data_IF_142198675934
#
_entry.id   IF_142198675934
#
_cell.length_a   1.000
_cell.length_b   1.000
_cell.length_c   1.000
_cell.angle_alpha   90.00
_cell.angle_beta   90.00
_cell.angle_gamma   90.00
#
_symmetry.space_group_name_H-M   'P 1'
#
loop_
_entity.id
_entity.type
_entity.pdbx_description
1 polymer ?
#
# COMPACT_ATOMS: atom_id res chain seq x y z
N UNK A 1 -81.57 0.72 -16.12
CA UNK A 1 -80.95 0.42 -17.44
C UNK A 1 -80.09 0.97 -18.37
N UNK A 2 -78.58 0.66 -18.37
CA UNK A 2 -78.38 -0.34 -18.46
C UNK A 2 -76.89 -0.41 -18.00
N UNK A 3 -75.98 -1.19 -17.15
CA UNK A 3 -75.18 -2.36 -17.61
C UNK A 3 -74.61 -1.91 -18.72
N UNK A 4 -73.34 -1.76 -19.02
CA UNK A 4 -72.62 -2.71 -20.16
C UNK A 4 -70.67 -2.33 -19.59
N UNK A 5 -70.45 -3.83 -18.75
CA UNK A 5 -69.11 -4.36 -19.00
C UNK A 5 -67.64 -3.99 -19.25
N UNK A 6 -66.93 -3.17 -17.79
CA UNK A 6 -65.70 -3.54 -18.06
C UNK A 6 -65.07 -4.96 -18.11
N UNK A 7 -64.39 -5.11 -19.76
CA UNK A 7 -63.92 -6.06 -19.51
C UNK A 7 -62.33 -5.95 -19.08
N UNK A 8 -62.13 -6.57 -18.13
CA UNK A 8 -60.83 -6.61 -17.22
C UNK A 8 -59.99 -7.90 -18.63
N UNK A 9 -59.05 -7.32 -19.63
CA UNK A 9 -57.84 -7.60 -20.39
C UNK A 9 -57.25 -8.24 -19.36
N UNK A 10 -56.81 -9.56 -18.94
CA UNK A 10 -55.57 -10.35 -18.14
C UNK A 10 -54.45 -10.04 -19.02
N UNK A 11 -53.82 -9.18 -19.30
CA UNK A 11 -52.35 -9.40 -19.97
C UNK A 11 -51.58 -10.38 -19.07
N UNK A 12 -51.81 -12.07 -19.61
CA UNK A 12 -50.82 -13.06 -19.45
C UNK A 12 -49.92 -12.76 -19.94
N UNK A 13 -48.68 -12.68 -19.46
CA UNK A 13 -47.16 -12.28 -19.64
C UNK A 13 -46.64 -13.87 -19.63
N UNK A 14 -47.09 -14.33 -20.17
CA UNK A 14 -46.05 -16.19 -20.11
C UNK A 14 -44.42 -15.99 -20.35
N UNK A 15 -44.25 -15.34 -19.28
CA UNK A 15 -42.92 -15.68 -18.85
C UNK A 15 -42.46 -17.03 -19.00
N UNK A 16 -41.71 -17.94 -20.20
CA UNK A 16 -41.63 -19.36 -20.38
C UNK A 16 -40.66 -19.40 -19.16
N UNK A 17 -41.35 -20.05 -18.67
CA UNK A 17 -40.63 -21.15 -17.23
C UNK A 17 -39.32 -21.66 -17.57
N UNK A 18 -38.31 -21.53 -16.93
CA UNK A 18 -37.14 -22.59 -17.29
C UNK A 18 -36.92 -22.82 -16.08
N UNK A 19 -36.35 -24.19 -16.48
CA UNK A 19 -36.01 -25.28 -14.80
C UNK A 19 -34.77 -24.98 -14.53
N UNK A 20 -34.68 -24.69 -13.10
CA UNK A 20 -33.29 -24.52 -12.72
C UNK A 20 -32.09 -25.91 -13.19
N UNK A 21 -30.82 -25.54 -12.93
CA UNK A 21 -29.83 -26.75 -12.62
C UNK A 21 -30.13 -28.21 -11.41
N UNK A 22 -31.03 -27.30 -10.68
CA UNK A 22 -31.15 -28.14 -9.26
C UNK A 22 -32.88 -28.98 -9.32
N UNK A 23 -33.62 -28.54 -10.27
CA UNK A 23 -35.07 -28.76 -10.45
C UNK A 23 -34.56 -30.00 -11.52
N UNK A 24 -33.93 -29.55 -12.84
CA UNK A 24 -33.34 -30.77 -13.76
C UNK A 24 -32.84 -31.77 -13.46
N UNK A 25 -31.39 -31.70 -12.06
CA UNK A 25 -30.85 -33.04 -11.63
C UNK A 25 -32.20 -33.78 -10.85
N UNK A 26 -33.36 -33.41 -9.74
CA UNK A 26 -34.28 -33.71 -9.47
C UNK A 26 -34.87 -34.89 -10.23
N UNK A 27 -35.59 -33.82 -11.47
CA UNK A 27 -36.17 -34.59 -12.30
C UNK A 27 -35.31 -36.20 -13.34
N UNK A 28 -33.74 -36.01 -13.39
CA UNK A 28 -32.59 -37.01 -13.43
C UNK A 28 -33.23 -37.85 -12.56
N UNK A 29 -33.08 -37.82 -11.21
CA UNK A 29 -33.01 -38.63 -10.21
C UNK A 29 -34.39 -39.50 -10.32
N UNK A 30 -34.94 -38.91 -10.15
CA UNK A 30 -36.69 -39.51 -10.67
C UNK A 30 -36.78 -40.16 -11.86
N UNK A 31 -36.35 -39.58 -12.62
CA UNK A 31 -35.97 -40.48 -14.06
C UNK A 31 -35.38 -42.19 -14.51
N UNK A 32 -34.27 -41.98 -13.42
CA UNK A 32 -33.33 -43.27 -13.13
C UNK A 32 -33.56 -44.13 -12.01
N UNK A 33 -34.41 -43.80 -11.61
CA UNK A 33 -35.25 -44.65 -10.52
C UNK A 33 -36.28 -45.20 -10.94
N UNK A 34 -37.05 -44.21 -11.96
CA UNK A 34 -37.92 -45.37 -12.94
C UNK A 34 -37.67 -45.74 -14.22
N UNK A 35 -35.98 -45.74 -14.70
CA UNK A 35 -35.52 -47.08 -15.18
C UNK A 35 -34.95 -48.24 -15.59
N UNK A 36 -34.64 -49.35 -16.49
CA UNK A 36 -34.35 -50.47 -16.05
C UNK A 36 -32.92 -50.43 -16.38
N UNK A 37 -32.36 -51.47 -16.34
CA UNK A 37 -30.85 -52.13 -16.57
C UNK A 37 -30.47 -50.87 -17.98
N UNK A 38 -31.81 -51.04 -18.95
CA UNK A 38 -30.87 -50.64 -20.37
C UNK A 38 -31.23 -49.21 -20.46
N UNK A 39 -31.62 -49.14 -19.39
CA UNK A 39 -32.02 -47.08 -19.84
C UNK A 39 -32.92 -46.74 -20.54
N UNK A 40 -34.43 -47.73 -20.44
CA UNK A 40 -35.54 -47.16 -21.10
C UNK A 40 -36.25 -47.32 -19.40
N UNK A 41 -37.32 -46.11 -19.87
CA UNK A 41 -38.30 -45.79 -18.85
C UNK A 41 -39.06 -46.42 -18.55
N UNK A 42 -39.25 -47.12 -17.65
CA UNK A 42 -40.36 -48.16 -16.96
C UNK A 42 -41.40 -47.68 -16.34
N UNK A 43 -42.92 -47.67 -17.08
CA UNK A 43 -44.16 -47.11 -16.15
C UNK A 43 -44.82 -46.07 -17.25
N UNK A 44 -46.02 -46.36 -17.64
CA UNK A 44 -46.72 -45.89 -18.47
C UNK A 44 -46.91 -44.82 -18.08
N UNK A 45 -46.85 -43.76 -18.05
CA UNK A 45 -47.67 -41.70 -17.34
C UNK A 45 -46.33 -41.17 -16.60
N UNK A 46 -44.83 -42.04 -16.08
CA UNK A 46 -44.20 -41.08 -15.46
C UNK A 46 -43.52 -39.82 -15.69
N UNK A 47 -43.81 -40.05 -17.20
CA UNK A 47 -42.87 -38.53 -17.92
C UNK A 47 -44.17 -37.84 -17.86
N UNK A 48 -45.51 -37.81 -18.33
CA UNK A 48 -46.57 -36.60 -17.58
C UNK A 48 -46.58 -36.07 -16.07
N UNK A 49 -46.60 -36.95 -15.38
CA UNK A 49 -46.42 -37.02 -13.76
C UNK A 49 -45.40 -36.02 -13.71
N UNK A 50 -44.32 -36.48 -14.29
CA UNK A 50 -42.86 -35.30 -14.04
C UNK A 50 -42.66 -34.47 -14.55
N UNK A 51 -43.44 -34.34 -16.00
CA UNK A 51 -43.86 -32.97 -16.73
C UNK A 51 -45.15 -31.97 -15.85
N UNK A 52 -45.79 -32.67 -15.19
CA UNK A 52 -47.24 -32.18 -14.24
C UNK A 52 -46.31 -31.15 -12.86
N UNK A 53 -45.62 -32.21 -12.53
CA UNK A 53 -45.71 -31.54 -10.99
C UNK A 53 -44.29 -30.29 -11.76
N UNK A 54 -43.35 -30.17 -12.46
CA UNK A 54 -42.50 -28.91 -12.63
C UNK A 54 -43.35 -28.29 -13.52
N UNK A 55 -44.92 -28.66 -14.13
CA UNK A 55 -45.37 -27.27 -14.91
C UNK A 55 -44.70 -27.33 -15.92
N UNK A 56 -44.21 -27.97 -16.79
CA UNK A 56 -43.49 -28.47 -18.12
C UNK A 56 -43.69 -29.13 -18.79
N UNK A 57 -43.59 -28.82 -20.31
CA UNK A 57 -44.23 -29.55 -21.33
C UNK A 57 -43.43 -31.04 -21.43
N UNK A 58 -43.86 -31.94 -21.54
CA UNK A 58 -43.37 -33.39 -21.90
C UNK A 58 -41.87 -33.63 -22.88
N UNK A 59 -42.13 -32.59 -23.68
CA UNK A 59 -40.73 -32.30 -24.46
C UNK A 59 -39.51 -32.04 -23.83
N UNK A 60 -39.70 -31.37 -22.77
CA UNK A 60 -38.45 -30.86 -21.73
C UNK A 60 -38.01 -31.63 -21.03
N UNK A 61 -39.05 -32.81 -20.64
CA UNK A 61 -38.47 -34.02 -19.96
C UNK A 61 -37.53 -35.18 -20.83
N UNK A 62 -38.25 -35.42 -21.91
CA UNK A 62 -37.31 -36.24 -23.20
C UNK A 62 -36.47 -35.50 -23.21
N UNK A 63 -36.11 -34.29 -23.65
CA UNK A 63 -34.81 -33.59 -23.82
C UNK A 63 -34.05 -33.80 -22.69
N UNK A 64 -34.06 -33.60 -21.33
CA UNK A 64 -33.58 -33.54 -20.10
C UNK A 64 -32.79 -35.19 -20.38
N UNK A 65 -34.05 -36.15 -20.42
CA UNK A 65 -33.55 -37.85 -20.42
C UNK A 65 -32.55 -38.11 -21.67
N UNK A 66 -32.96 -37.75 -22.89
CA UNK A 66 -32.01 -37.73 -24.01
C UNK A 66 -30.28 -36.94 -23.50
N UNK A 67 -29.97 -35.89 -22.78
CA UNK A 67 -29.33 -35.17 -23.06
C UNK A 67 -28.45 -35.92 -21.74
N UNK A 68 -29.29 -36.38 -20.49
CA UNK A 68 -28.44 -37.46 -19.66
C UNK A 68 -28.03 -38.99 -20.21
N UNK A 69 -28.39 -38.93 -21.00
CA UNK A 69 -27.85 -40.60 -21.72
C UNK A 69 -26.41 -40.00 -22.88
N UNK A 70 -26.88 -38.73 -23.68
CA UNK A 70 -25.56 -38.46 -24.57
C UNK A 70 -24.56 -38.07 -23.76
N UNK A 71 -24.14 -37.15 -22.82
CA UNK A 71 -23.73 -36.35 -21.96
C UNK A 71 -23.43 -36.78 -20.66
N UNK A 72 -24.04 -37.81 -19.88
CA UNK A 72 -23.73 -37.48 -18.32
C UNK A 72 -24.20 -36.32 -17.62
N UNK A 73 -24.38 -35.40 -17.92
CA UNK A 73 -24.91 -33.81 -17.61
C UNK A 73 -25.82 -33.27 -18.09
N UNK A 74 -26.99 -32.83 -17.00
CA UNK A 74 -28.12 -32.84 -17.01
C UNK A 74 -28.50 -30.88 -16.67
N UNK A 75 -27.63 -30.29 -16.54
CA UNK A 75 -27.41 -28.79 -16.48
C UNK A 75 -27.93 -27.99 -17.63
N UNK A 76 -28.43 -26.81 -17.91
CA UNK A 76 -28.66 -26.16 -19.08
C UNK A 76 -27.70 -25.30 -19.83
N UNK A 77 -27.33 -26.53 -21.01
CA UNK A 77 -26.22 -25.75 -22.02
C UNK A 77 -25.93 -24.02 -22.32
N UNK A 78 -26.93 -23.10 -21.40
CA UNK A 78 -26.87 -21.95 -21.47
C UNK A 78 -26.17 -21.54 -20.50
N UNK A 79 -25.64 -22.33 -19.42
CA UNK A 79 -24.46 -21.58 -18.05
C UNK A 79 -23.10 -21.82 -19.16
N UNK A 80 -22.85 -22.86 -20.17
CA UNK A 80 -21.12 -22.46 -20.91
C UNK A 80 -21.72 -21.52 -22.02
N UNK A 81 -22.59 -21.62 -22.56
CA UNK A 81 -22.51 -21.31 -24.21
C UNK A 81 -23.40 -20.08 -24.26
N UNK A 82 -23.30 -19.58 -23.51
CA UNK A 82 -24.48 -17.97 -23.33
C UNK A 82 -23.25 -16.83 -23.44
N UNK A 83 -23.07 -15.91 -23.58
CA UNK A 83 -22.75 -14.63 -24.19
C UNK A 83 -21.91 -14.21 -25.20
N UNK A 84 -21.24 -13.10 -25.69
CA UNK A 84 -20.05 -12.60 -25.99
C UNK A 84 -19.29 -13.65 -26.40
N UNK A 85 -18.54 -14.01 -26.55
CA UNK A 85 -16.74 -14.42 -26.56
C UNK A 85 -16.08 -13.21 -26.17
N UNK A 86 -15.47 -13.32 -25.27
CA UNK A 86 -14.48 -13.07 -24.89
C UNK A 86 -13.11 -12.38 -25.54
N UNK A 87 -13.03 -11.19 -26.40
CA UNK A 87 -11.73 -11.00 -27.11
C UNK A 87 -10.08 -11.13 -26.33
N UNK A 88 -9.85 -12.03 -27.64
CA UNK A 88 -8.42 -12.93 -27.20
C UNK A 88 -7.63 -11.61 -27.28
N UNK A 89 -7.28 -11.47 -26.39
CA UNK A 89 -5.76 -10.28 -26.56
C UNK A 89 -4.84 -10.92 -27.00
N UNK A 90 -4.22 -11.08 -28.38
CA UNK A 90 -2.72 -11.55 -28.66
C UNK A 90 -1.74 -10.86 -27.69
N UNK A 91 -1.24 -11.71 -26.58
CA UNK A 91 -0.21 -11.45 -25.51
C UNK A 91 1.42 -10.71 -26.73
N UNK A 92 1.65 -11.88 -27.14
CA UNK A 92 2.96 -11.92 -28.09
C UNK A 92 3.05 -10.67 -28.86
N UNK A 93 1.66 -9.91 -29.38
CA UNK A 93 1.79 -8.51 -30.09
C UNK A 93 1.54 -7.44 -29.42
N UNK A 94 1.12 -7.68 -28.06
CA UNK A 94 1.08 -6.73 -27.19
C UNK A 94 3.00 -6.93 -26.36
N UNK A 95 3.60 -7.77 -26.50
CA UNK A 95 5.01 -7.46 -26.00
C UNK A 95 5.81 -7.28 -27.14
N UNK A 96 5.34 -6.83 -28.23
CA UNK A 96 6.27 -6.37 -29.56
C UNK A 96 6.17 -4.59 -29.48
N UNK A 97 4.72 -4.11 -28.90
CA UNK A 97 4.18 -2.66 -29.04
C UNK A 97 5.46 -2.09 -28.21
N UNK A 98 6.15 -0.57 -29.01
CA UNK A 98 7.01 -0.26 -27.80
C UNK A 98 6.37 0.79 -26.93
N UNK A 99 7.29 0.18 -25.93
CA UNK A 99 6.61 0.93 -24.35
C UNK A 99 6.02 2.14 -24.87
N UNK A 100 6.78 3.19 -25.26
CA UNK A 100 6.15 4.86 -26.18
C UNK A 100 4.80 4.82 -26.01
N UNK A 101 4.20 3.76 -26.85
CA UNK A 101 2.87 3.05 -27.22
C UNK A 101 2.20 2.32 -26.31
N UNK A 102 2.38 2.26 -25.28
CA UNK A 102 1.72 1.14 -23.71
C UNK A 102 1.82 2.80 -22.81
N UNK A 103 1.53 3.57 -23.14
CA UNK A 103 1.60 4.73 -21.21
C UNK A 103 0.24 5.10 -21.25
N UNK A 104 -0.75 4.80 -22.43
CA UNK A 104 -2.14 4.96 -21.86
C UNK A 104 -3.23 3.83 -22.96
N UNK A 105 -3.67 3.47 -22.20
CA UNK A 105 -5.02 2.87 -23.29
C UNK A 105 -5.39 3.03 -24.34
N UNK A 106 -6.04 3.93 -24.58
CA UNK A 106 -6.20 4.83 -26.07
C UNK A 106 -4.81 4.29 -27.16
N UNK A 107 -3.26 4.91 -25.95
CA UNK A 107 -2.02 4.34 -27.23
C UNK A 107 -2.29 3.11 -27.79
N UNK A 108 -2.31 2.43 -26.43
CA UNK A 108 -2.41 0.87 -26.77
C UNK A 108 -3.49 0.24 -27.77
N UNK A 109 -4.71 0.52 -27.26
CA UNK A 109 -5.77 0.36 -28.24
C UNK A 109 -5.02 0.54 -29.94
N UNK A 110 -4.67 1.55 -29.84
CA UNK A 110 -4.66 1.93 -31.23
C UNK A 110 -3.30 1.25 -32.08
N UNK A 111 -2.31 0.98 -31.14
CA UNK A 111 -1.30 0.37 -31.67
C UNK A 111 -1.50 -1.47 -31.31
N UNK A 112 -2.32 -1.92 -31.13
CA UNK A 112 -2.57 -3.21 -31.18
C UNK A 112 -4.25 -3.38 -31.90
N UNK A 113 -5.12 -2.19 -32.28
CA UNK A 113 -6.11 -2.37 -33.25
C UNK A 113 -6.98 -2.70 -32.72
N UNK A 114 -7.31 -2.69 -31.21
CA UNK A 114 -8.30 -3.11 -30.67
C UNK A 114 -9.50 -2.05 -30.03
N UNK A 115 -10.45 -1.76 -29.23
CA UNK A 115 -11.49 -1.14 -28.96
C UNK A 115 -10.50 -0.66 -27.65
N UNK A 116 -10.41 0.30 -27.18
CA UNK A 116 -9.68 0.90 -26.10
C UNK A 116 -10.89 0.07 -24.64
N UNK A 117 -12.23 0.19 -24.70
CA UNK A 117 -13.13 -0.12 -23.79
C UNK A 117 -12.81 -2.06 -23.60
N UNK A 118 -11.68 -3.20 -24.38
CA UNK A 118 -11.47 -4.21 -24.42
C UNK A 118 -10.16 -3.99 -23.35
N UNK A 119 -9.28 -3.47 -23.50
CA UNK A 119 -8.08 -3.17 -22.87
C UNK A 119 -8.71 -2.97 -21.69
N UNK A 120 -9.23 -2.32 -21.02
CA UNK A 120 -9.90 -1.75 -19.52
C UNK A 120 -10.72 -2.82 -18.88
N UNK A 121 -11.27 -3.35 -19.39
CA UNK A 121 -11.80 -5.04 -19.22
C UNK A 121 -10.90 -5.61 -18.86
N UNK A 122 -9.85 -6.04 -19.76
CA UNK A 122 -8.72 -6.85 -19.52
C UNK A 122 -8.30 -6.43 -18.27
N UNK A 123 -8.00 -5.15 -18.33
CA UNK A 123 -6.89 -4.43 -17.25
C UNK A 123 -7.86 -4.86 -15.99
N UNK A 124 -9.30 -4.69 -15.59
CA UNK A 124 -9.94 -4.89 -14.46
C UNK A 124 -9.98 -6.42 -14.30
N UNK A 125 -9.94 -7.57 -15.32
CA UNK A 125 -9.76 -8.60 -14.79
C UNK A 125 -8.66 -8.99 -14.20
N UNK A 126 -7.56 -8.67 -14.66
CA UNK A 126 -5.89 -8.89 -13.80
C UNK A 126 -5.54 -9.40 -15.52
N UNK A 127 -5.89 -9.78 -16.69
CA UNK A 127 -5.16 -9.69 -18.03
C UNK A 127 -3.98 -9.12 -18.28
N UNK A 128 -3.73 -7.95 -17.94
CA UNK A 128 -3.24 -6.69 -18.40
C UNK A 128 -2.70 -6.07 -17.07
N UNK A 129 -1.29 -5.78 -16.70
CA UNK A 129 -1.23 -5.29 -14.77
C UNK A 129 -0.87 -3.99 -15.59
N UNK A 130 -1.10 -2.72 -15.17
CA UNK A 130 -0.55 -1.12 -14.82
C UNK A 130 0.80 -1.40 -14.21
N UNK A 131 1.76 -1.14 -14.58
CA UNK A 131 3.23 -0.97 -14.19
C UNK A 131 3.59 0.59 -13.93
N UNK A 132 4.27 0.97 -13.10
CA UNK A 132 4.83 2.68 -12.77
C UNK A 132 5.59 2.47 -12.95
N UNK A 133 6.59 3.17 -13.66
CA UNK A 133 8.05 2.96 -14.11
C UNK A 133 8.67 4.43 -13.54
N UNK A 134 9.28 4.16 -12.07
CA UNK A 134 9.97 5.80 -11.71
C UNK A 134 11.47 5.92 -11.91
N UNK A 135 12.02 7.04 -12.19
CA UNK A 135 13.41 7.08 -12.78
C UNK A 135 14.48 7.24 -11.22
N UNK A 136 15.54 6.40 -11.65
CA UNK A 136 15.73 5.52 -10.08
C UNK A 136 17.36 6.63 -10.61
N UNK A 137 18.42 6.78 -9.72
CA UNK A 137 19.69 7.35 -9.63
C UNK A 137 20.25 6.56 -10.45
N UNK A 138 21.59 6.84 -11.64
CA UNK A 138 22.17 6.42 -12.29
C UNK A 138 23.62 5.81 -11.23
N UNK A 139 23.73 4.62 -11.42
CA UNK A 139 24.41 4.09 -10.50
C UNK A 139 26.17 3.79 -11.18
N UNK A 140 26.71 4.19 -10.60
CA UNK A 140 28.47 4.02 -11.39
C UNK A 140 28.91 2.57 -11.02
N UNK A 141 30.03 2.11 -11.45
CA UNK A 141 30.09 1.08 -11.30
C UNK A 141 31.06 0.84 -9.92
N UNK A 142 31.65 2.11 -9.23
CA UNK A 142 31.86 2.75 -8.09
C UNK A 142 31.08 2.03 -6.85
N UNK A 143 29.76 2.65 -7.69
CA UNK A 143 28.61 2.62 -6.13
C UNK A 143 27.97 1.19 -6.21
N UNK A 144 27.90 0.48 -7.29
CA UNK A 144 27.68 -0.77 -7.60
C UNK A 144 28.18 -1.40 -6.41
N UNK A 145 29.71 -1.39 -6.37
CA UNK A 145 30.72 -2.46 -5.56
C UNK A 145 30.62 -1.71 -4.25
N UNK A 146 30.74 -0.54 -3.64
CA UNK A 146 30.70 -0.02 -2.37
C UNK A 146 28.84 -0.52 -1.48
N UNK A 147 27.57 -0.59 -2.73
CA UNK A 147 26.81 -0.67 -2.23
C UNK A 147 26.53 -2.85 -2.12
N UNK A 148 27.22 -3.25 -2.83
CA UNK A 148 27.29 -4.78 -2.72
C UNK A 148 28.43 -4.76 -1.25
N UNK A 149 29.09 -4.16 -1.00
CA UNK A 149 30.23 -4.13 -0.26
C UNK A 149 29.28 -3.97 1.42
N UNK A 150 28.27 -3.06 1.35
CA UNK A 150 27.52 -2.44 2.42
C UNK A 150 26.70 -3.98 2.52
N UNK A 151 26.02 -4.47 1.86
CA UNK A 151 24.48 -5.41 1.76
C UNK A 151 25.31 -6.83 2.79
N UNK A 152 26.88 -6.98 1.72
CA UNK A 152 27.20 -8.22 2.54
C UNK A 152 27.82 -7.84 4.07
N UNK A 153 27.92 -6.54 4.27
CA UNK A 153 28.17 -6.12 5.73
C UNK A 153 27.38 -6.70 6.61
N UNK A 154 26.05 -6.37 6.52
CA UNK A 154 24.94 -6.90 6.89
C UNK A 154 24.52 -8.18 7.20
N UNK A 155 25.25 -8.96 6.66
CA UNK A 155 25.37 -10.55 6.89
C UNK A 155 26.10 -10.63 8.08
N UNK A 156 25.55 -11.80 9.15
CA UNK A 156 25.81 -12.34 9.98
C UNK A 156 27.19 -13.51 9.83
N UNK A 157 28.92 -12.81 10.10
CA UNK A 157 29.31 -13.96 9.76
C UNK A 157 29.67 -15.22 10.41
N UNK A 158 28.98 -14.98 11.78
CA UNK A 158 28.95 -16.34 12.38
C UNK A 158 27.80 -17.62 11.77
N UNK A 159 27.25 -17.06 10.78
CA UNK A 159 26.05 -17.77 10.01
C UNK A 159 26.46 -18.44 8.66
N UNK A 160 27.83 -17.47 8.13
CA UNK A 160 28.40 -18.20 6.71
C UNK A 160 29.08 -19.68 7.20
N UNK A 161 28.99 -20.49 6.14
CA UNK A 161 28.04 -20.49 4.61
C UNK A 161 26.64 -21.19 4.39
N UNK A 162 26.28 -21.74 6.17
CA UNK A 162 25.69 -22.95 5.69
C UNK A 162 24.23 -22.48 5.63
N UNK A 163 23.70 -21.29 6.54
CA UNK A 163 22.33 -20.79 7.03
C UNK A 163 22.81 -19.35 7.49
N UNK A 164 23.02 -18.26 5.97
CA UNK A 164 23.54 -16.91 5.97
C UNK A 164 21.83 -16.44 6.57
N UNK A 165 22.08 -15.59 7.78
CA UNK A 165 21.51 -14.56 8.29
C UNK A 165 21.71 -13.47 8.34
N UNK A 166 20.68 -12.25 8.08
CA UNK A 166 20.90 -10.75 8.74
C UNK A 166 21.40 -10.24 9.98
N UNK A 167 22.17 -9.71 10.31
CA UNK A 167 22.15 -8.72 11.33
C UNK A 167 21.02 -8.58 12.34
N UNK A 168 21.16 -8.75 13.36
CA UNK A 168 20.11 -7.82 14.34
C UNK A 168 19.42 -6.73 13.69
N UNK A 169 20.24 -5.96 13.88
CA UNK A 169 20.48 -4.26 13.53
C UNK A 169 19.99 -3.66 15.29
N UNK A 170 19.67 -3.93 15.98
CA UNK A 170 19.90 -4.15 17.25
C UNK A 170 20.12 -2.84 17.88
N UNK A 171 22.03 -2.56 17.33
CA UNK A 171 22.89 -1.58 17.67
C UNK A 171 23.15 -0.64 16.97
N UNK A 172 21.96 -0.40 15.51
CA UNK A 172 22.06 0.62 15.07
C UNK A 172 20.97 1.51 14.81
N UNK A 173 21.04 2.99 14.89
CA UNK A 173 20.16 3.83 14.90
C UNK A 173 19.97 4.78 13.31
N UNK A 174 19.29 4.62 13.18
CA UNK A 174 19.03 5.06 11.85
C UNK A 174 18.83 6.50 11.83
N UNK A 175 19.24 7.33 11.25
CA UNK A 175 18.84 8.46 10.92
C UNK A 175 18.68 9.12 10.07
N UNK A 176 18.03 10.24 9.32
CA UNK A 176 17.70 10.58 8.06
C UNK A 176 16.79 12.09 8.34
N UNK A 177 16.40 12.93 7.88
CA UNK A 177 16.09 13.62 7.68
C UNK A 177 14.69 14.18 6.71
N UNK A 178 13.49 14.45 6.89
CA UNK A 178 12.36 14.70 6.12
C UNK A 178 11.93 16.13 5.96
N UNK A 179 11.27 16.72 4.89
CA UNK A 179 10.30 17.79 4.68
C UNK A 179 8.64 16.73 5.16
N UNK A 180 8.08 17.98 6.15
CA UNK A 180 6.49 18.09 6.31
C UNK A 180 6.18 18.95 5.82
N UNK A 181 4.89 18.70 5.38
CA UNK A 181 3.95 19.82 4.86
C UNK A 181 2.80 19.86 5.47
N UNK A 182 2.19 21.50 5.79
CA UNK A 182 0.94 21.69 6.71
C UNK A 182 -0.29 21.41 5.25
N UNK A 183 0.02 21.03 4.39
CA UNK A 183 -1.32 20.42 3.03
C UNK A 183 -0.64 19.87 2.04
N UNK A 184 -0.73 19.29 1.07
CA UNK A 184 -0.52 18.63 0.09
C UNK A 184 -1.29 19.18 -1.08
N UNK A 185 -0.32 19.28 -2.27
CA UNK A 185 -1.44 20.06 -3.62
C UNK A 185 -2.42 19.45 -4.02
N UNK A 186 -2.57 18.11 -3.95
CA UNK A 186 -3.23 17.47 -4.54
C UNK A 186 -3.67 16.37 -3.39
N UNK A 187 -4.93 16.46 -2.65
CA UNK A 187 -5.98 15.13 -2.31
C UNK A 187 -6.74 14.66 -2.41
N UNK A 188 -7.38 13.40 -2.19
CA UNK A 188 -8.46 12.79 -3.22
C UNK A 188 -9.36 12.35 -2.02
N UNK A 189 -10.45 12.78 -1.56
CA UNK A 189 -11.64 13.03 -0.85
C UNK A 189 -12.41 11.71 -1.39
N UNK A 190 -12.82 10.91 -0.54
CA UNK A 190 -14.58 10.36 -0.96
C UNK A 190 -15.37 10.80 -0.52
N UNK A 191 -16.21 11.30 -1.51
CA UNK A 191 -17.65 12.56 -0.78
C UNK A 191 -18.83 11.52 -1.14
N UNK A 192 -19.71 11.58 -0.38
CA UNK A 192 -21.11 11.68 -0.55
C UNK A 192 -21.70 12.22 -2.02
N UNK A 193 -22.81 12.08 -2.40
CA UNK A 193 -23.39 12.46 -3.81
C UNK A 193 -23.43 13.69 -3.69
N UNK A 194 -24.40 13.74 -2.26
CA UNK A 194 -24.65 15.40 -2.19
C UNK A 194 -24.12 16.06 -1.33
N UNK A 195 -22.77 15.81 -0.80
CA UNK A 195 -21.91 16.59 -0.16
C UNK A 195 -21.09 17.55 -1.30
N UNK A 196 -20.85 19.07 -0.54
CA UNK A 196 -20.58 19.66 -1.29
C UNK A 196 -18.79 19.78 -1.64
N UNK A 197 -18.45 19.69 -2.86
CA UNK A 197 -17.19 19.50 -2.96
C UNK A 197 -16.35 20.59 -2.13
N UNK A 198 -15.39 20.65 -1.44
CA UNK A 198 -14.84 20.92 -0.59
C UNK A 198 -13.44 21.80 -0.81
N UNK A 199 -14.06 23.59 -0.94
CA UNK A 199 -12.63 24.46 -1.93
C UNK A 199 -11.47 24.66 -0.83
N UNK A 200 -10.32 24.28 -1.23
CA UNK A 200 -9.46 24.78 -0.69
C UNK A 200 -8.47 25.66 -1.44
N UNK A 201 -7.89 27.00 -1.00
CA UNK A 201 -7.13 27.68 -1.33
C UNK A 201 -6.04 27.62 -0.73
N UNK A 202 -4.68 27.94 -1.80
CA UNK A 202 -3.73 28.39 -0.90
C UNK A 202 -3.05 29.57 -1.82
N UNK A 203 -1.89 30.62 -1.56
CA UNK A 203 -1.23 32.01 -1.95
C UNK A 203 -0.21 31.14 -3.35
N UNK A 204 0.49 30.19 -3.05
CA UNK A 204 1.21 29.50 -4.19
C UNK A 204 0.90 28.11 -3.82
N UNK A 205 0.99 27.22 -4.60
CA UNK A 205 1.39 25.90 -4.74
C UNK A 205 2.70 25.56 -4.78
N UNK A 206 3.76 26.81 -4.68
CA UNK A 206 5.23 26.23 -4.69
C UNK A 206 5.42 26.65 -3.39
N UNK A 207 5.04 27.41 -2.39
CA UNK A 207 5.78 28.17 -1.11
C UNK A 207 4.18 27.49 -0.21
N UNK A 208 4.14 26.30 -0.17
CA UNK A 208 3.49 25.53 1.01
C UNK A 208 4.11 25.81 2.38
N UNK A 209 3.81 25.90 3.39
CA UNK A 209 4.19 25.74 4.77
C UNK A 209 4.72 24.42 5.04
N UNK A 210 6.28 24.34 5.66
CA UNK A 210 6.97 22.73 5.65
C UNK A 210 7.90 23.17 6.87
N UNK A 211 8.36 22.39 7.58
CA UNK A 211 9.37 22.13 8.83
C UNK A 211 9.82 20.49 7.94
N UNK A 212 11.54 20.77 8.26
CA UNK A 212 12.12 19.50 8.03
C UNK A 212 12.59 19.36 9.42
N UNK A 213 12.22 17.60 9.87
CA UNK A 213 12.31 17.07 10.96
C UNK A 213 13.73 16.30 10.41
N UNK A 214 14.76 16.00 11.62
CA UNK A 214 15.48 14.63 11.49
C UNK A 214 14.90 13.68 12.86
N UNK A 215 15.02 12.86 12.31
CA UNK A 215 14.47 11.14 12.66
C UNK A 215 15.70 10.55 13.37
N UNK A 216 15.34 10.00 13.81
CA UNK A 216 15.95 8.83 15.12
C UNK A 216 15.46 7.80 15.79
N UNK A 217 15.77 6.82 14.58
CA UNK A 217 15.02 5.51 15.21
C UNK A 217 16.13 4.40 14.99
N UNK A 218 15.59 2.93 16.37
CA UNK A 218 16.35 1.94 15.93
C UNK A 218 15.52 0.65 15.82
N UNK A 219 15.99 -0.51 15.70
CA UNK A 219 14.64 -1.52 15.48
C UNK A 219 14.08 -1.95 16.68
N UNK A 220 12.81 -2.05 17.13
CA UNK A 220 12.38 -2.11 18.29
C UNK A 220 12.61 -3.49 18.64
N UNK A 221 12.29 -3.71 20.13
CA UNK A 221 12.90 -4.89 20.63
C UNK A 221 11.72 -5.46 21.60
N UNK A 222 11.44 -7.12 21.19
CA UNK A 222 10.67 -7.44 21.97
C UNK A 222 10.53 -8.67 22.86
N UNK A 223 10.32 -8.93 23.64
CA UNK A 223 10.34 -10.47 24.55
C UNK A 223 9.78 -11.73 24.19
N UNK A 224 9.96 -12.81 24.44
CA UNK A 224 9.71 -14.21 23.97
C UNK A 224 8.01 -14.31 23.62
N UNK A 225 7.34 -13.42 24.76
CA UNK A 225 5.83 -12.92 24.60
C UNK A 225 5.27 -12.44 23.73
N UNK A 226 6.05 -11.57 22.88
CA UNK A 226 6.23 -10.55 21.84
C UNK A 226 5.68 -9.46 22.60
N UNK A 227 5.75 -9.08 23.78
CA UNK A 227 5.81 -7.65 24.46
C UNK A 227 6.77 -6.46 24.32
N UNK A 228 6.92 -5.58 23.97
CA UNK A 228 7.43 -4.81 23.62
C UNK A 228 8.41 -4.24 24.79
N UNK A 229 9.50 -4.50 24.79
CA UNK A 229 10.47 -4.41 25.69
C UNK A 229 11.52 -2.59 25.23
N UNK A 230 11.18 -2.20 24.05
CA UNK A 230 12.16 -1.54 23.71
C UNK A 230 11.74 -1.14 22.47
N UNK A 231 10.67 0.33 22.13
CA UNK A 231 10.16 0.77 21.06
C UNK A 231 10.87 1.43 20.04
N UNK A 232 12.30 1.42 20.26
CA UNK A 232 13.00 1.95 19.33
C UNK A 232 12.87 2.92 18.76
N UNK A 233 12.33 3.82 19.00
CA UNK A 233 11.89 5.38 18.86
C UNK A 233 13.09 6.49 19.66
N UNK A 234 13.96 6.55 19.30
CA UNK A 234 15.00 7.92 19.87
C UNK A 234 14.49 9.54 19.78
N UNK A 235 13.79 9.93 18.95
CA UNK A 235 13.42 10.97 18.54
C UNK A 235 13.28 11.59 17.20
N UNK A 236 12.41 12.60 17.06
CA UNK A 236 11.67 13.46 15.75
C UNK A 236 11.94 14.91 16.51
N UNK A 237 12.92 15.56 15.56
CA UNK A 237 13.54 16.97 15.96
C UNK A 237 13.55 17.84 15.10
N UNK A 238 12.53 18.91 14.93
CA UNK A 238 12.21 19.74 14.33
C UNK A 238 13.26 20.79 13.65
N UNK A 239 13.56 21.13 12.91
CA UNK A 239 14.62 22.09 12.41
C UNK A 239 14.33 23.42 12.00
N UNK A 240 13.56 24.43 13.64
CA UNK A 240 13.09 25.29 13.91
C UNK A 240 13.84 26.24 14.98
N UNK A 241 13.61 27.32 14.68
CA UNK A 241 14.16 28.21 16.03
C UNK A 241 12.75 29.14 16.30
N UNK A 242 12.73 29.85 17.20
CA UNK A 242 11.92 31.08 18.00
C UNK A 242 12.33 32.28 17.43
N UNK A 243 11.72 33.07 17.38
CA UNK A 243 11.63 34.52 17.06
C UNK A 243 10.81 35.25 17.31
N UNK A 244 10.79 36.65 17.77
CA UNK A 244 9.48 37.80 17.99
C UNK A 244 8.92 38.04 16.79
N UNK A 245 7.89 37.93 17.02
CA UNK A 245 6.66 38.24 15.41
C UNK A 245 7.35 40.22 15.57
N UNK A 246 7.90 40.69 14.21
CA UNK A 246 7.96 41.88 13.32
C UNK A 246 7.29 42.90 13.40
N UNK A 247 5.85 42.18 12.98
CA UNK A 247 4.58 42.78 12.79
C UNK A 247 3.56 42.54 13.42
N UNK A 248 2.56 43.34 13.87
CA UNK A 248 1.22 43.07 14.35
C UNK A 248 0.38 42.73 13.09
N UNK A 249 -0.21 41.28 12.90
CA UNK A 249 -1.32 41.12 12.16
C UNK A 249 -2.80 40.91 12.82
N UNK A 250 -3.77 40.47 12.05
CA UNK A 250 -4.85 39.92 12.37
C UNK A 250 -4.95 38.97 13.52
N UNK A 251 -4.04 37.85 13.27
CA UNK A 251 -3.48 36.75 14.40
C UNK A 251 -3.06 36.83 15.31
N UNK A 252 -2.20 37.76 15.67
CA UNK A 252 -0.86 38.07 16.53
C UNK A 252 -0.85 39.76 16.74
N UNK A 253 -0.31 39.64 17.83
CA UNK A 253 0.37 41.40 18.28
C UNK A 253 1.83 40.98 17.63
N UNK A 254 2.37 42.27 18.03
CA UNK A 254 3.97 42.59 17.18
C UNK A 254 4.67 42.02 18.84
N UNK A 255 5.68 41.26 18.14
CA UNK A 255 6.24 40.09 20.15
C UNK A 255 6.29 39.61 20.09
N UNK A 256 4.97 38.59 19.83
CA UNK A 256 4.48 37.20 20.17
C UNK A 256 5.76 36.50 19.45
N UNK A 257 6.39 35.39 20.85
CA UNK A 257 6.93 34.42 20.03
C UNK A 257 6.53 33.23 18.71
N UNK A 258 6.98 33.48 17.77
CA UNK A 258 6.76 32.37 16.76
C UNK A 258 7.72 31.49 16.41
N UNK A 259 7.19 30.26 16.30
CA UNK A 259 8.32 29.64 15.80
C UNK A 259 8.53 29.38 14.00
N UNK A 260 9.65 29.45 13.73
CA UNK A 260 9.97 29.47 12.55
C UNK A 260 10.94 28.40 11.78
N UNK A 261 10.29 27.70 10.51
CA UNK A 261 11.25 26.72 10.18
C UNK A 261 12.82 27.45 9.41
N UNK A 262 13.74 26.78 9.70
CA UNK A 262 15.35 26.84 9.71
C UNK A 262 15.32 26.38 8.11
N UNK A 263 15.33 27.65 6.96
CA UNK A 263 15.00 27.00 5.29
C UNK A 263 16.50 26.59 4.70
N UNK A 264 17.63 26.30 5.49
CA UNK A 264 18.70 25.78 5.19
C UNK A 264 18.89 24.60 5.88
N UNK A 265 19.30 23.35 6.18
CA UNK A 265 20.08 23.02 7.01
C UNK A 265 21.88 22.60 6.81
N UNK A 266 22.07 23.20 7.55
CA UNK A 266 24.01 23.26 7.24
C UNK A 266 24.57 22.10 7.74
N UNK A 267 25.84 21.94 7.51
CA UNK A 267 26.37 20.43 8.29
C UNK A 267 26.70 21.16 9.66
N UNK A 268 26.89 22.57 10.17
CA UNK A 268 26.75 23.16 11.39
C UNK A 268 25.55 22.94 12.08
N UNK A 269 24.30 22.96 11.74
CA UNK A 269 23.23 22.72 11.90
C UNK A 269 22.58 21.54 12.58
N UNK A 270 23.48 20.49 11.34
CA UNK A 270 23.21 18.99 11.69
C UNK A 270 24.37 18.74 12.49
N UNK A 271 25.38 19.28 12.65
CA UNK A 271 26.08 18.73 13.65
C UNK A 271 25.41 19.28 15.01
N UNK A 272 24.82 20.67 15.18
CA UNK A 272 24.48 21.04 16.62
C UNK A 272 23.52 19.88 16.56
N UNK A 273 22.35 19.51 15.95
CA UNK A 273 21.28 18.77 16.44
C UNK A 273 21.49 17.20 16.48
N UNK A 274 22.92 17.01 16.12
CA UNK A 274 23.60 15.10 16.42
C UNK A 274 24.38 15.16 17.78
N UNK A 275 24.42 16.17 18.41
CA UNK A 275 25.37 16.40 19.44
C UNK A 275 24.60 17.08 20.45
N UNK A 276 23.32 17.94 20.21
CA UNK A 276 22.49 18.65 21.58
C UNK A 276 21.22 18.00 21.77
N UNK A 277 20.42 16.83 20.51
CA UNK A 277 19.29 16.50 20.42
C UNK A 277 19.33 14.89 20.19
N UNK A 278 19.98 14.57 19.85
CA UNK A 278 20.47 12.78 19.53
C UNK A 278 21.17 11.98 20.50
N UNK A 279 22.57 12.43 20.53
CA UNK A 279 23.04 11.94 21.46
C UNK A 279 22.64 11.95 22.79
N UNK A 280 21.93 12.95 23.33
CA UNK A 280 21.31 13.00 24.78
C UNK A 280 20.03 12.18 24.78
N UNK A 281 19.33 11.92 23.29
CA UNK A 281 18.12 11.10 23.35
C UNK A 281 18.32 9.48 23.54
N UNK A 282 19.51 9.67 22.74
CA UNK A 282 20.08 8.11 22.73
C UNK A 282 20.27 7.62 24.07
N UNK A 283 21.26 8.51 25.18
CA UNK A 283 21.57 8.23 26.55
C UNK A 283 20.20 7.95 27.33
N UNK A 284 19.28 8.72 27.21
CA UNK A 284 17.75 8.80 28.21
C UNK A 284 16.93 7.35 27.44
N UNK A 285 17.03 7.20 26.86
CA UNK A 285 15.91 5.88 25.75
C UNK A 285 17.09 4.33 25.88
N UNK A 286 17.98 4.80 25.77
CA UNK A 286 19.14 3.62 25.35
C UNK A 286 18.55 2.20 26.49
N UNK A 287 18.69 0.85 26.36
CA UNK A 287 18.42 -0.20 26.99
C UNK A 287 19.86 -0.37 28.04
N UNK A 288 20.07 -0.20 29.42
CA UNK A 288 21.09 0.04 30.05
C UNK A 288 21.34 -1.42 30.36
N UNK A 289 21.45 -2.70 30.04
CA UNK A 289 21.47 -3.82 29.60
C UNK A 289 22.60 -3.83 28.69
N UNK A 290 23.12 -2.35 27.78
CA UNK A 290 24.09 -2.56 26.39
C UNK A 290 25.30 -1.72 26.91
N UNK A 291 25.11 -1.21 27.79
CA UNK A 291 26.36 -0.01 28.24
C UNK A 291 27.67 -0.90 28.27
N UNK A 292 28.85 -0.32 27.19
CA UNK A 292 29.81 -0.91 26.72
C UNK A 292 29.46 -1.99 25.35
N UNK A 293 28.32 -1.59 24.87
CA UNK A 293 28.43 -2.40 23.57
C UNK A 293 28.41 -1.49 22.69
N UNK A 294 28.73 -1.54 21.56
CA UNK A 294 29.03 -0.21 20.02
C UNK A 294 27.64 0.00 19.69
N UNK A 295 27.49 1.23 19.85
CA UNK A 295 25.99 1.91 18.97
C UNK A 295 26.53 2.41 17.59
N UNK A 296 25.89 1.69 16.49
CA UNK A 296 26.11 3.23 15.36
C UNK A 296 25.20 4.05 15.08
N UNK A 297 25.58 5.22 14.90
CA UNK A 297 24.24 6.31 14.11
C UNK A 297 24.61 6.21 12.86
N UNK A 298 23.73 5.66 11.76
CA UNK A 298 23.82 5.66 10.51
C UNK A 298 23.12 6.69 10.12
N UNK A 299 23.43 7.14 9.12
CA UNK A 299 22.83 8.56 8.09
C UNK A 299 23.42 8.44 6.77
N UNK A 300 22.59 9.32 5.73
CA UNK A 300 22.82 9.24 4.58
C UNK A 300 24.54 9.79 4.39
N UNK A 301 24.92 9.86 2.93
CA UNK A 301 26.01 10.67 2.57
C UNK A 301 25.74 11.99 1.79
N UNK A 302 25.15 12.95 2.38
CA UNK A 302 24.61 13.97 2.05
C UNK A 302 25.88 15.05 2.36
N UNK A 303 26.21 16.56 1.66
CA UNK A 303 27.20 17.14 1.73
C UNK A 303 26.82 18.26 2.73
N UNK A 304 25.51 18.01 3.39
CA UNK A 304 25.12 18.49 4.83
C UNK A 304 26.07 17.74 6.25
N UNK A 305 26.21 16.53 6.16
CA UNK A 305 26.47 15.66 6.88
C UNK A 305 27.85 15.84 7.16
N UNK A 306 28.23 15.52 8.86
CA UNK A 306 29.66 15.40 9.06
C UNK A 306 30.31 14.21 9.09
N UNK A 307 31.27 14.08 8.93
CA UNK A 307 32.15 12.99 8.69
C UNK A 307 32.05 12.24 10.22
N UNK A 308 32.41 10.61 9.44
CA UNK A 308 32.00 9.38 10.92
C UNK A 308 33.51 10.33 11.71
N UNK A 309 34.27 10.91 11.31
CA UNK A 309 35.35 11.49 12.43
C UNK A 309 35.39 12.50 12.89
N UNK A 310 34.39 13.33 12.66
CA UNK A 310 34.15 14.73 12.75
C UNK A 310 34.46 14.81 14.74
N UNK A 311 35.26 15.84 15.20
CA UNK A 311 36.27 16.12 16.18
C UNK A 311 35.60 16.61 17.21
N UNK A 312 34.58 17.46 16.87
CA UNK A 312 33.64 18.06 17.72
C UNK A 312 32.18 16.88 18.37
N UNK A 313 31.73 15.82 18.02
CA UNK A 313 31.06 14.77 17.38
C UNK A 313 31.50 13.61 18.20
N UNK A 314 32.83 13.49 17.80
CA UNK A 314 33.80 12.33 18.48
C UNK A 314 33.35 12.85 19.92
N UNK A 315 33.90 13.79 20.43
CA UNK A 315 34.13 14.66 21.64
C UNK A 315 33.24 14.09 22.63
N UNK A 316 31.87 14.71 21.92
CA UNK A 316 30.69 14.97 22.48
C UNK A 316 29.89 13.10 23.35
N UNK A 317 30.29 12.21 22.07
CA UNK A 317 30.02 10.73 22.43
C UNK A 317 31.15 10.07 23.09
N UNK A 318 32.48 10.67 23.27
CA UNK A 318 33.03 9.81 24.14
C UNK A 318 32.96 10.41 25.92
N UNK A 319 31.79 11.44 26.23
CA UNK A 319 31.36 11.64 27.42
C UNK A 319 30.37 10.60 27.13
N UNK A 320 29.66 10.46 26.57
CA UNK A 320 28.70 9.46 26.82
C UNK A 320 29.02 7.72 27.63
N UNK A 321 28.19 7.02 28.38
CA UNK A 321 28.77 6.02 28.71
C UNK A 321 28.50 5.00 27.77
N UNK A 322 28.18 4.92 26.83
CA UNK A 322 27.89 3.92 25.65
C UNK A 322 28.75 4.62 24.42
N UNK A 323 29.45 3.43 23.92
CA UNK A 323 30.27 3.60 22.33
C UNK A 323 29.34 3.60 21.50
N UNK A 324 28.98 5.13 21.06
CA UNK A 324 28.49 5.43 20.26
C UNK A 324 29.45 6.00 18.89
N UNK A 325 29.60 5.29 17.35
CA UNK A 325 29.99 6.03 16.71
C UNK A 325 29.34 6.29 15.43
N UNK A 326 29.66 7.14 14.57
CA UNK A 326 29.11 7.54 12.88
C UNK A 326 29.53 6.47 12.31
N UNK A 327 28.08 6.46 11.00
CA UNK A 327 28.47 5.62 10.19
C UNK A 327 27.37 6.33 8.77
N UNK A 328 28.42 5.93 7.61
CA UNK A 328 27.89 6.31 6.54
C UNK A 328 27.10 5.36 5.57
N UNK A 329 26.19 5.40 5.30
CA UNK A 329 25.44 4.70 3.76
C UNK A 329 26.38 5.01 2.65
N UNK A 330 26.69 4.05 1.95
CA UNK A 330 26.76 3.96 0.21
C UNK A 330 26.38 4.89 -0.28
N UNK A 331 26.85 6.36 -1.36
CA UNK A 331 26.58 7.20 -1.72
C UNK A 331 25.21 6.06 -3.42
N UNK A 332 23.83 7.48 -3.14
CA UNK A 332 22.62 6.80 -3.80
C UNK A 332 22.05 5.66 -3.52
N UNK A 333 22.01 5.54 -2.16
CA UNK A 333 21.09 4.19 -1.30
C UNK A 333 19.99 4.62 -0.92
N UNK A 334 19.13 5.53 -1.52
CA UNK A 334 17.37 5.51 -0.86
C UNK A 334 16.92 4.54 -0.56
N UNK A 335 16.88 3.20 -0.86
CA UNK A 335 16.64 1.76 -1.08
C UNK A 335 17.20 0.98 -0.24
N UNK A 336 17.93 1.65 0.75
CA UNK A 336 18.69 0.97 1.80
C UNK A 336 18.50 1.81 3.04
N UNK A 337 17.58 2.67 3.05
CA UNK A 337 17.33 3.49 4.33
C UNK A 337 16.13 3.01 4.66
N UNK A 338 15.62 2.77 5.78
CA UNK A 338 14.57 2.27 6.64
C UNK A 338 13.87 3.18 6.84
N UNK A 339 14.09 4.42 6.93
CA UNK A 339 13.57 5.80 7.11
C UNK A 339 12.68 6.05 5.47
N UNK A 340 13.54 6.11 4.62
CA UNK A 340 12.82 6.17 3.36
C UNK A 340 11.53 5.10 2.64
N UNK A 341 11.91 4.10 3.00
CA UNK A 341 11.96 2.75 2.39
C UNK A 341 10.28 2.96 3.23
N UNK A 342 9.78 3.09 3.84
CA UNK A 342 8.63 3.13 5.03
C UNK A 342 7.89 4.05 6.21
N UNK A 343 9.44 4.01 7.07
CA UNK A 343 8.73 4.89 8.43
C UNK A 343 8.23 5.83 8.26
N UNK A 344 9.09 7.00 7.38
CA UNK A 344 8.68 8.30 7.04
C UNK A 344 6.82 7.87 6.21
N UNK A 345 6.87 7.55 5.35
CA UNK A 345 5.61 7.37 4.79
C UNK A 345 4.33 6.84 5.67
N UNK A 346 4.37 6.19 6.61
CA UNK A 346 3.83 5.70 7.48
C UNK A 346 3.63 7.14 8.69
N UNK A 347 4.69 8.05 9.43
CA UNK A 347 4.32 8.98 10.06
C UNK A 347 4.15 10.09 9.59
N UNK A 348 4.20 10.34 8.18
CA UNK A 348 3.58 11.51 7.19
C UNK A 348 1.87 10.78 6.60
N UNK A 349 1.65 9.68 6.53
CA UNK A 349 0.05 9.26 6.61
C UNK A 349 -0.80 9.67 7.82
N UNK A 350 0.15 9.73 9.04
CA UNK A 350 -0.81 9.86 10.46
C UNK A 350 -0.84 11.19 10.36
N UNK A 351 0.23 12.16 10.52
CA UNK A 351 -0.06 13.69 10.54
C UNK A 351 -0.91 13.66 9.97
N UNK A 352 -1.25 13.11 8.35
CA UNK A 352 -1.78 14.02 7.29
C UNK A 352 -3.46 13.49 8.19
N UNK A 353 -3.62 12.89 8.82
CA UNK A 353 -4.87 12.69 9.50
C UNK A 353 -5.36 14.01 10.74
N UNK A 354 -4.59 14.55 10.52
CA UNK A 354 -4.75 15.87 11.50
C UNK A 354 -5.08 17.20 11.05
N UNK A 355 -5.71 17.89 10.99
CA UNK A 355 -6.04 19.59 10.36
C UNK A 355 -4.89 20.46 10.74
N UNK A 356 -3.91 20.73 10.17
CA UNK A 356 -2.72 21.24 10.86
C UNK A 356 -2.98 22.65 9.76
N UNK A 357 -2.77 24.16 10.63
CA UNK A 357 -3.14 25.81 9.88
C UNK A 357 -1.92 25.92 10.14
N UNK A 358 -1.38 25.90 11.63
CA UNK A 358 -0.36 26.68 12.03
C UNK A 358 1.50 25.65 11.66
N UNK A 359 2.86 26.52 11.86
CA UNK A 359 4.20 25.67 12.18
C UNK A 359 4.11 24.65 13.46
N UNK A 360 3.39 25.27 14.51
CA UNK A 360 3.57 24.56 15.74
C UNK A 360 2.45 23.56 15.71
N UNK A 361 1.14 23.32 15.06
CA UNK A 361 0.83 22.30 14.92
C UNK A 361 1.35 21.37 14.17
N UNK A 362 1.95 21.71 13.41
CA UNK A 362 2.36 20.92 11.97
C UNK A 362 3.71 20.31 12.93
N UNK A 363 4.09 21.21 13.95
CA UNK A 363 5.39 20.18 14.63
C UNK A 363 4.99 19.25 16.33
N UNK A 364 3.33 19.53 16.11
CA UNK A 364 2.69 18.79 17.46
C UNK A 364 2.35 17.51 16.44
N UNK A 365 1.44 17.82 15.43
CA UNK A 365 0.77 16.83 14.76
C UNK A 365 2.36 15.53 13.91
N UNK A 366 3.39 16.05 13.99
CA UNK A 366 4.32 15.21 13.65
C UNK A 366 4.74 14.34 14.82
N UNK A 367 5.00 14.87 16.02
CA UNK A 367 5.52 14.61 17.28
C UNK A 367 4.44 13.50 17.46
N UNK A 368 2.90 13.95 17.72
CA UNK A 368 2.15 12.84 17.79
C UNK A 368 2.30 11.55 17.47
N UNK A 369 2.12 11.75 15.70
CA UNK A 369 2.08 10.69 15.18
C UNK A 369 3.36 9.88 15.25
N UNK A 370 4.67 10.38 15.30
CA UNK A 370 5.85 9.72 16.06
C UNK A 370 5.22 8.71 17.51
N UNK A 371 5.10 9.41 18.12
CA UNK A 371 4.76 8.74 19.25
C UNK A 371 3.67 7.79 19.77
N UNK A 372 2.59 7.70 18.70
CA UNK A 372 1.30 6.84 18.03
C UNK A 372 1.71 5.78 17.04
N UNK A 373 2.80 6.01 16.45
CA UNK A 373 2.90 5.10 15.46
C UNK A 373 3.46 3.43 15.79
N UNK A 374 2.53 2.31 15.78
CA UNK A 374 3.13 1.26 16.12
C UNK A 374 4.08 0.37 15.84
N UNK A 375 4.58 -0.07 17.18
CA UNK A 375 5.86 -0.59 17.09
C UNK A 375 6.18 -1.83 16.01
N UNK A 376 4.95 -3.22 16.53
CA UNK A 376 5.00 -3.94 15.43
C UNK A 376 4.66 -3.42 14.14
N UNK A 377 4.62 -2.28 13.89
CA UNK A 377 3.99 -2.17 12.85
C UNK A 377 5.68 -1.67 12.19
N UNK A 378 6.18 -0.85 12.85
CA UNK A 378 7.54 -0.55 12.84
C UNK A 378 8.91 -1.61 12.41
N UNK A 379 8.98 -2.17 13.17
CA UNK A 379 9.63 -3.55 13.28
C UNK A 379 9.37 -4.19 11.73
N UNK A 380 7.78 -4.17 11.29
CA UNK A 380 7.64 -4.92 9.68
C UNK A 380 8.51 -4.54 9.00
N UNK A 381 8.53 -2.53 8.64
CA UNK A 381 9.82 -1.70 7.85
C UNK A 381 10.92 -2.53 8.12
N UNK A 382 11.83 -2.65 9.30
CA UNK A 382 13.22 -3.25 9.72
C UNK A 382 13.11 -4.52 9.21
N UNK A 383 12.13 -5.46 8.90
CA UNK A 383 12.16 -6.69 8.65
C UNK A 383 12.04 -6.95 6.79
N UNK A 384 12.10 -5.58 6.30
CA UNK A 384 11.64 -5.85 4.52
C UNK A 384 13.05 -5.30 4.39
N UNK A 385 13.97 -4.32 4.95
CA UNK A 385 15.70 -4.03 4.88
C UNK A 385 16.37 -5.47 5.02
#
# INVERSE_FOLDING_TARGET
MADENESVISESSKKRGFLNNEDRKAICQILLCSSDANGNLIGTGVVERVAASYNVHRSVIYRIWKQLKDTGNVCHNRTQNCGRKRVQLDLELMRQVPLSKRSTYRSLACALNIPKTSLVRLHKVGVIRRHTNTLKPYLKEDNMIARLRFCLSMIDKNSLPHDPKFISMHNIVFIDEKWFYITRNKVTNYLHVDEEEPHRTCKSKKFISKVMFLCAVTRPRFDNEENETYSGKIGIFPFVYEQPARRSSVNRVAGTIETKPIASVTREVNKAYLINKVLPAIENMWPREDVGKKIFIQQDNARSHISKDDPDFCRAASESEFDIQLTCQPPNSPDLNVLDLGFFNAIQSLQQKEPVKSIDELVGAVQKAFDEFSTVQSNKIFSTL
#
